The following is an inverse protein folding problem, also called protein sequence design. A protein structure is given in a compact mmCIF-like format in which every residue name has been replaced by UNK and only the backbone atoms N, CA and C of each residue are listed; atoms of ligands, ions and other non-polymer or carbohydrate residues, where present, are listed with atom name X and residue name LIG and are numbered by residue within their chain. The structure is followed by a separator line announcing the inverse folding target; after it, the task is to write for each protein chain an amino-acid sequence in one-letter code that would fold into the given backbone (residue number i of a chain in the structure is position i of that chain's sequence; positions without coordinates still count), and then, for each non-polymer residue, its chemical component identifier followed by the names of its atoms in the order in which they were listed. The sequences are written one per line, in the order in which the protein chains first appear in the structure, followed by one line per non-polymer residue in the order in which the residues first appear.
data_IF_401898097568
#
_entry.id   IF_401898097568
#
_cell.length_a   1.000
_cell.length_b   1.000
_cell.length_c   1.000
_cell.angle_alpha   90.00
_cell.angle_beta   90.00
_cell.angle_gamma   90.00
#
_symmetry.space_group_name_H-M   'P 1'
#
loop_
_entity.id
_entity.type
_entity.pdbx_description
1 polymer ?
#
# COMPACT_ATOMS: atom_id res chain seq x y z
N UNK A 1 -9.62 11.13 -9.15
CA UNK A 1 -10.40 9.51 -9.01
C UNK A 1 -10.26 9.05 -8.38
N UNK A 2 -11.35 8.41 -7.80
CA UNK A 2 -11.03 7.49 -6.80
C UNK A 2 -10.50 6.50 -6.80
N UNK A 3 -9.76 5.86 -6.14
CA UNK A 3 -8.68 4.95 -6.25
C UNK A 3 -8.46 3.49 -4.78
N UNK A 4 -8.79 2.52 -4.83
CA UNK A 4 -9.40 1.92 -3.94
C UNK A 4 -7.47 1.11 -4.08
N UNK A 5 -6.52 1.49 -3.27
CA UNK A 5 -5.19 0.67 -3.38
C UNK A 5 -5.24 -1.24 -2.23
N UNK A 6 -4.57 -1.47 -3.24
CA UNK A 6 -4.54 -3.05 -2.37
C UNK A 6 -3.11 -2.98 -1.29
N UNK A 7 -3.65 -3.96 -0.75
CA UNK A 7 -2.43 -4.03 0.41
C UNK A 7 -0.74 -3.42 0.69
N UNK A 8 -0.41 -4.20 -0.97
CA UNK A 8 0.74 -4.01 -1.07
C UNK A 8 1.41 -2.98 -1.36
N UNK A 9 0.45 -2.04 -1.67
CA UNK A 9 0.77 -0.40 -2.19
C UNK A 9 1.31 -0.15 -1.15
N UNK A 10 0.78 0.14 0.12
CA UNK A 10 0.73 0.52 1.91
C UNK A 10 2.05 0.27 2.16
N UNK A 11 2.51 -1.49 2.04
CA UNK A 11 3.44 -1.73 2.50
C UNK A 11 4.60 -1.57 1.98
N UNK A 12 4.66 -1.61 0.40
CA UNK A 12 5.98 -1.11 -0.04
C UNK A 12 6.34 0.92 0.02
N UNK A 13 5.06 1.17 -0.20
CA UNK A 13 5.59 2.92 0.65
C UNK A 13 5.91 2.81 2.04
N UNK A 14 5.41 1.99 2.72
CA UNK A 14 5.99 1.99 4.27
C UNK A 14 7.51 2.14 4.02
N UNK A 15 7.91 0.85 3.72
CA UNK A 15 9.00 0.15 3.56
C UNK A 15 10.02 0.87 3.00
N UNK A 16 9.50 2.02 2.09
CA UNK A 16 10.60 2.48 0.72
C UNK A 16 10.70 2.18 -0.16
N UNK A 17 9.82 0.92 -0.38
CA UNK A 17 10.32 0.24 -1.64
C UNK A 17 10.10 0.63 -3.04
N UNK A 18 9.84 2.04 -3.49
CA UNK A 18 9.56 2.86 -4.50
C UNK A 18 10.07 1.81 -6.13
N UNK A 19 11.28 1.24 -6.00
CA UNK A 19 11.16 0.18 -7.46
C UNK A 19 10.21 -0.76 -7.86
N UNK A 20 9.55 -0.98 -6.68
CA UNK A 20 7.92 -1.62 -7.13
C UNK A 20 6.65 -1.49 -7.45
N UNK A 21 6.94 -0.06 -7.91
CA UNK A 21 5.95 1.00 -8.47
C UNK A 21 6.30 1.09 -9.88
N UNK A 22 5.21 0.93 -10.18
CA UNK A 22 5.55 1.10 -12.23
C UNK A 22 5.42 2.61 -12.24
N UNK A 23 5.65 3.51 -13.49
CA UNK A 23 5.76 4.81 -13.97
C UNK A 23 4.40 5.10 -13.80
N UNK A 24 3.42 4.15 -14.47
CA UNK A 24 1.83 4.72 -13.92
C UNK A 24 1.34 4.70 -12.55
N UNK A 25 1.57 3.45 -12.06
CA UNK A 25 1.66 3.59 -10.45
C UNK A 25 1.67 5.04 -9.14
N UNK A 26 3.05 4.88 -9.62
CA UNK A 26 3.68 6.49 -9.47
C UNK A 26 3.11 7.99 -9.61
N UNK A 27 2.59 8.26 -11.14
CA UNK A 27 2.16 9.15 -11.17
C UNK A 27 0.91 9.12 -11.04
N UNK A 28 0.09 7.85 -10.84
CA UNK A 28 -1.66 7.97 -10.02
C UNK A 28 -1.38 7.94 -8.30
N UNK A 29 -0.22 7.58 -7.64
CA UNK A 29 -0.42 7.59 -6.03
C UNK A 29 0.13 9.56 -5.81
N UNK A 30 1.20 9.77 -6.91
CA UNK A 30 1.56 11.11 -6.71
C UNK A 30 0.79 12.67 -6.80
N UNK A 31 -0.73 12.37 -7.57
CA UNK A 31 -1.87 13.22 -8.40
C UNK A 31 -2.03 13.19 -6.91
N UNK A 32 -2.49 14.49 -6.45
CA UNK A 32 -3.01 15.31 -5.17
C UNK A 32 -4.16 15.17 -5.71
N UNK A 33 -4.73 15.57 -6.80
CA UNK A 33 -6.54 15.08 -7.44
C UNK A 33 -6.71 13.89 -7.25
N UNK A 34 -6.16 12.70 -7.34
CA UNK A 34 -6.93 11.80 -6.50
C UNK A 34 -7.05 11.20 -5.20
N UNK A 35 -8.32 10.58 -4.50
CA UNK A 35 -8.14 10.27 -3.17
C UNK A 35 -8.36 8.71 -3.40
N UNK A 36 -7.38 8.28 -2.64
CA UNK A 36 -6.26 7.38 -2.02
C UNK A 36 -7.54 6.52 -1.25
N UNK A 37 -7.89 5.45 -1.45
CA UNK A 37 -9.20 4.67 -0.28
C UNK A 37 -8.00 3.62 -0.38
N UNK A 38 -7.84 2.85 1.63
CA UNK A 38 -7.64 1.70 1.49
C UNK A 38 -8.50 1.32 2.53
N UNK A 39 -8.86 -0.14 2.61
CA UNK A 39 -9.60 -1.12 2.84
C UNK A 39 -9.36 -1.32 4.73
N UNK A 40 -9.87 -1.16 5.22
CA UNK A 40 -10.60 -1.24 6.63
C UNK A 40 -9.23 -3.26 6.60
N UNK A 41 -10.16 -3.96 5.99
CA UNK A 41 -9.54 -5.01 5.82
C UNK A 41 -8.38 -5.38 6.27
N UNK A 42 -7.55 -4.83 4.93
CA UNK A 42 -6.28 -4.77 4.26
C UNK A 42 -5.30 -4.24 5.65
N UNK A 43 -6.11 -3.16 7.19
CA UNK A 43 -5.27 -3.10 7.87
C UNK A 43 -5.06 -4.13 8.73
N UNK A 44 -6.42 -4.54 8.81
CA UNK A 44 -6.46 -5.96 9.95
C UNK A 44 -5.26 -6.79 9.68
N UNK A 45 -5.18 -7.63 8.08
CA UNK A 45 -4.64 -8.26 7.52
C UNK A 45 -3.22 -8.12 8.00
N UNK A 46 -2.88 -6.62 7.58
CA UNK A 46 -1.23 -6.78 8.09
C UNK A 46 -1.27 -6.53 9.66
N UNK A 47 -1.90 -6.13 10.47
CA UNK A 47 -1.77 -6.43 11.82
C UNK A 47 -1.36 -7.56 12.27
N UNK A 48 -2.20 -8.43 12.12
CA UNK A 48 -2.17 -9.85 12.07
C UNK A 48 -1.27 -10.50 11.45
N UNK A 49 -0.66 -10.22 10.24
CA UNK A 49 0.79 -10.84 9.67
C UNK A 49 1.92 -9.85 10.28
N UNK A 50 1.82 -8.73 10.59
CA UNK A 50 2.69 -8.29 11.90
C UNK A 50 3.00 -9.29 12.83
N UNK A 51 1.42 -9.68 13.64
CA UNK A 51 1.85 -10.06 14.84
C UNK A 51 2.17 -11.55 14.35
N UNK A 52 2.29 -12.00 13.82
CA UNK A 52 2.82 -13.72 13.32
C UNK A 52 4.04 -13.47 12.88
N UNK A 53 5.17 -12.55 12.69
CA UNK A 53 6.40 -12.37 12.31
C UNK A 53 6.53 -12.80 11.10
N UNK A 54 5.27 -12.68 9.84
CA UNK A 54 5.64 -12.74 8.21
C UNK A 54 6.73 -12.12 7.91
N UNK A 55 7.48 -12.24 7.21
CA UNK A 55 9.01 -11.91 6.76
C UNK A 55 8.47 -10.79 5.82
N UNK A 56 7.35 -10.38 5.06
CA UNK A 56 6.83 -9.26 4.40
C UNK A 56 6.10 -8.42 4.74
N UNK A 57 6.11 -8.21 6.83
CA UNK A 57 5.28 -7.62 7.75
C UNK A 57 6.50 -7.22 8.81
N UNK A 58 7.32 -7.29 8.82
CA UNK A 58 8.18 -6.78 10.17
C UNK A 58 9.01 -6.16 10.37
#
# INVERSE_FOLDING_TARGET
MKILCDTHVLLWYLQGERQHFSPLTQDVLLDETNELYFSTASMWEIAIKHSLSKPDFS
#
